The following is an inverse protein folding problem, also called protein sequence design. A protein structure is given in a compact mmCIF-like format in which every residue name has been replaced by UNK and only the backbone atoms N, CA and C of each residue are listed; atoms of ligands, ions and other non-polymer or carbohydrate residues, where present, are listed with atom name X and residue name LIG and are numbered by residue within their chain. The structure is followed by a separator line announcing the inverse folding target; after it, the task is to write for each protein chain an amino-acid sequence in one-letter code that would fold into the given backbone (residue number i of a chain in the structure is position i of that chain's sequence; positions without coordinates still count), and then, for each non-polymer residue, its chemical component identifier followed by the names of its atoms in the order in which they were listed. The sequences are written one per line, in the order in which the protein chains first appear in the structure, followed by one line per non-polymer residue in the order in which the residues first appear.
data_IF_612650158452
#
_entry.id   IF_612650158452
#
_cell.length_a   1.000
_cell.length_b   1.000
_cell.length_c   1.000
_cell.angle_alpha   90.00
_cell.angle_beta   90.00
_cell.angle_gamma   90.00
#
_symmetry.space_group_name_H-M   'P 1'
#
loop_
_entity.id
_entity.type
_entity.pdbx_description
1 polymer ?
#
# COMPACT_ATOMS: atom_id res chain seq x y z
N UNK A 1 7.35 -8.08 -1.47
CA UNK A 1 6.48 -8.51 -3.07
C UNK A 1 6.57 -7.06 -3.43
N UNK A 2 5.51 -5.75 -1.98
CA UNK A 2 5.49 -4.68 -3.09
C UNK A 2 6.88 -3.52 -3.41
N UNK A 3 7.92 -3.78 -2.75
CA UNK A 3 9.05 -3.45 -3.52
C UNK A 3 9.88 -3.59 -4.82
N UNK A 4 9.66 -5.27 -5.04
CA UNK A 4 10.15 -5.59 -6.43
C UNK A 4 8.89 -5.55 -7.57
N UNK A 5 7.56 -4.90 -7.34
CA UNK A 5 6.73 -4.47 -8.06
C UNK A 5 6.89 -3.10 -8.82
N UNK A 6 7.21 -2.14 -6.96
CA UNK A 6 7.16 -0.90 -7.64
C UNK A 6 8.22 -0.29 -7.64
N UNK A 7 9.63 -0.79 -7.63
CA UNK A 7 10.91 -0.24 -7.15
C UNK A 7 10.93 0.69 -6.46
N UNK A 8 10.52 0.89 -5.72
CA UNK A 8 10.49 2.26 -4.67
C UNK A 8 9.76 1.63 -2.95
N UNK A 9 10.70 1.30 -2.11
CA UNK A 9 10.31 0.90 -0.76
C UNK A 9 9.30 1.14 0.26
N UNK A 10 8.92 2.67 -0.41
CA UNK A 10 7.72 3.22 0.42
C UNK A 10 7.00 4.05 -0.45
N UNK A 11 5.93 3.63 -0.05
CA UNK A 11 4.72 5.03 -0.21
C UNK A 11 4.91 6.13 0.03
N UNK A 12 4.72 7.81 -0.58
CA UNK A 12 4.80 9.05 -0.02
C UNK A 12 2.98 9.33 0.17
N UNK A 13 2.29 8.61 -0.33
CA UNK A 13 0.76 8.77 0.21
C UNK A 13 0.69 8.89 1.75
N UNK A 14 0.72 9.66 2.86
CA UNK A 14 0.23 9.48 4.47
C UNK A 14 -0.86 8.37 4.24
N UNK A 15 -1.88 8.69 3.42
CA UNK A 15 -3.05 7.57 3.65
C UNK A 15 -3.23 6.57 3.51
N UNK A 16 -1.47 5.80 2.69
CA UNK A 16 -1.80 4.45 2.14
C UNK A 16 -1.22 3.97 2.95
N UNK A 17 -1.28 2.40 3.42
CA UNK A 17 -0.64 1.60 4.27
C UNK A 17 0.61 1.41 4.13
N UNK A 18 1.45 1.30 2.33
CA UNK A 18 2.72 1.34 2.70
C UNK A 18 3.49 2.40 2.70
N UNK A 19 3.18 3.66 3.51
CA UNK A 19 3.37 4.34 3.70
C UNK A 19 4.53 4.83 4.29
N UNK A 20 5.96 5.18 4.38
CA UNK A 20 7.32 5.39 4.88
C UNK A 20 6.94 6.11 6.42
N UNK A 21 6.18 6.02 7.40
CA UNK A 21 6.13 6.39 8.72
C UNK A 21 6.86 6.29 9.66
N UNK A 22 7.64 7.49 9.84
CA UNK A 22 8.66 7.97 10.50
C UNK A 22 8.06 7.96 12.15
N UNK A 23 6.85 8.11 12.50
CA UNK A 23 6.49 8.57 13.80
C UNK A 23 5.53 7.70 14.19
N UNK A 24 5.11 7.42 15.47
CA UNK A 24 3.76 6.52 15.58
C UNK A 24 2.35 6.92 15.33
N UNK A 25 2.35 8.00 15.61
CA UNK A 25 1.39 8.74 15.27
C UNK A 25 0.64 8.40 13.48
N UNK A 26 1.82 8.50 12.74
CA UNK A 26 1.57 8.53 11.08
C UNK A 26 1.70 7.08 10.71
N UNK A 27 2.10 6.28 11.37
CA UNK A 27 2.00 4.65 10.73
C UNK A 27 0.22 4.66 11.59
N UNK A 28 -0.32 4.93 12.91
CA UNK A 28 -0.99 4.38 13.71
C UNK A 28 -2.63 5.13 12.31
N UNK A 29 -2.26 6.24 11.76
CA UNK A 29 -3.32 7.06 10.51
C UNK A 29 -3.10 5.53 9.33
N UNK A 30 -1.91 5.74 8.72
CA UNK A 30 -2.08 5.36 7.89
C UNK A 30 -2.55 3.48 7.65
N UNK A 31 -2.28 2.96 8.82
CA UNK A 31 -2.56 1.61 9.39
C UNK A 31 -4.49 1.36 9.62
N UNK A 32 -4.96 2.58 10.29
CA UNK A 32 -5.82 2.14 11.16
C UNK A 32 -6.84 3.44 11.17
N UNK A 33 -6.20 4.74 10.35
CA UNK A 33 -7.48 5.77 10.77
C UNK A 33 -7.53 6.37 9.27
N UNK A 34 -7.09 6.36 8.39
CA UNK A 34 -6.97 6.66 6.77
C UNK A 34 -8.55 5.92 6.65
N UNK A 35 -8.80 6.88 5.70
CA UNK A 35 -10.17 6.78 4.44
C UNK A 35 -10.22 5.50 3.90
N UNK A 36 -9.14 5.06 3.34
CA UNK A 36 -8.99 3.94 2.73
C UNK A 36 -7.74 3.28 3.07
N UNK A 37 -7.31 1.64 2.69
CA UNK A 37 -6.42 0.98 3.23
C UNK A 37 -5.07 0.57 2.27
N UNK A 38 -5.34 1.43 1.02
CA UNK A 38 -3.78 1.84 0.08
C UNK A 38 -4.30 2.27 -1.06
N UNK A 39 -3.75 3.48 -0.98
CA UNK A 39 -3.59 4.48 -2.72
C UNK A 39 -3.92 3.47 -3.49
N UNK A 40 -4.73 4.30 -5.03
CA UNK A 40 -5.16 4.00 -6.35
C UNK A 40 -4.39 3.25 -6.71
N UNK A 41 -2.78 3.50 -6.56
CA UNK A 41 -2.08 2.61 -7.20
C UNK A 41 -2.16 1.51 -6.95
N UNK A 42 -1.70 1.37 -5.62
CA UNK A 42 -1.79 0.47 -4.49
C UNK A 42 -2.29 -0.75 -4.51
N UNK A 43 -3.52 -0.15 -4.63
CA UNK A 43 -5.03 -0.80 -4.81
C UNK A 43 -5.29 -1.56 -6.25
N UNK A 44 -4.44 -1.05 -7.32
CA UNK A 44 -4.58 -1.83 -8.57
C UNK A 44 -3.52 -2.72 -9.13
N UNK A 45 -2.30 -2.31 -8.19
CA UNK A 45 -1.56 -3.80 -7.78
C UNK A 45 -1.83 -4.80 -7.14
N UNK A 46 -2.29 -4.36 -6.25
CA UNK A 46 -3.27 -5.50 -5.67
C UNK A 46 -4.11 -6.65 -6.39
N UNK A 47 -4.99 -5.77 -6.75
CA UNK A 47 -6.33 -6.26 -7.82
C UNK A 47 -5.70 -7.05 -8.92
N UNK A 48 -4.43 -6.55 -9.56
CA UNK A 48 -4.13 -7.64 -10.51
C UNK A 48 -3.31 -8.53 -10.50
N UNK A 49 -2.69 -8.45 -9.10
CA UNK A 49 -2.13 -9.70 -8.18
C UNK A 49 -3.48 -10.59 -7.92
N UNK A 50 -4.41 -10.44 -7.23
CA UNK A 50 -5.56 -11.45 -7.07
C UNK A 50 -6.19 -11.56 -8.16
N UNK A 51 -6.51 -11.16 -9.56
CA UNK A 51 -6.62 -11.92 -10.71
C UNK A 51 -6.14 -12.65 -11.53
N UNK A 52 -4.70 -12.32 -11.06
CA UNK A 52 -3.28 -13.45 -11.71
C UNK A 52 -3.68 -14.78 -10.76
N UNK A 53 -3.81 -14.37 -9.65
CA UNK A 53 -4.10 -16.31 -8.63
C UNK A 53 -5.02 -16.67 -8.95
N UNK A 54 -6.02 -16.57 -9.55
CA UNK A 54 -7.24 -16.81 -10.01
C UNK A 54 -7.29 -17.85 -11.03
N UNK A 55 -5.92 -17.65 -12.08
CA UNK A 55 -5.78 -18.02 -13.41
C UNK A 55 -4.90 -19.65 -13.43
N UNK A 56 -4.39 -19.60 -12.03
CA UNK A 56 -3.65 -21.49 -11.88
C UNK A 56 -4.57 -22.01 -10.46
#
# INVERSE_FOLDING_TARGET
VFYFLTGNPFCEDRGCRLYNAHWQEELVFAQLESEYEFCEQHARILDSLRRNESEW
#
